data_IF_607332138503
#
_entry.id   IF_607332138503
#
_cell.length_a   1.000
_cell.length_b   1.000
_cell.length_c   1.000
_cell.angle_alpha   90.00
_cell.angle_beta   90.00
_cell.angle_gamma   90.00
#
_symmetry.space_group_name_H-M   'P 1'
#
loop_
_entity.id
_entity.type
_entity.pdbx_description
1 polymer ?
#
# COMPACT_ATOMS: atom_id res chain seq x y z
N UNK A 1 2.02 -11.92 -13.84
CA UNK A 1 1.59 -10.91 -11.89
C UNK A 1 3.20 -10.97 -12.06
N UNK A 2 3.19 -9.47 -12.19
CA UNK A 2 5.09 -9.09 -11.53
C UNK A 2 5.27 -9.38 -10.32
N UNK A 3 6.74 -8.97 -10.06
CA UNK A 3 7.16 -9.56 -8.62
C UNK A 3 6.84 -8.60 -7.41
N UNK A 4 6.45 -7.58 -8.06
CA UNK A 4 5.97 -6.55 -6.65
C UNK A 4 4.77 -7.09 -6.16
N UNK A 5 3.88 -6.99 -7.03
CA UNK A 5 2.32 -7.61 -6.79
C UNK A 5 2.03 -8.94 -6.21
N UNK A 6 3.13 -10.19 -6.18
CA UNK A 6 3.44 -11.19 -5.63
C UNK A 6 4.18 -10.70 -3.90
N UNK A 7 4.81 -9.85 -3.95
CA UNK A 7 5.47 -9.76 -2.18
C UNK A 7 3.96 -8.90 -1.84
N UNK A 8 3.61 -8.00 -2.23
CA UNK A 8 2.05 -7.67 -1.42
C UNK A 8 1.55 -8.75 -1.16
N UNK A 9 1.05 -9.58 -1.86
CA UNK A 9 0.21 -10.72 -1.41
C UNK A 9 0.90 -11.48 -0.44
N UNK A 10 1.85 -11.62 -0.75
CA UNK A 10 2.72 -13.03 0.38
C UNK A 10 2.62 -12.23 2.08
N UNK A 11 2.58 -11.03 1.80
CA UNK A 11 2.71 -9.65 3.12
C UNK A 11 1.32 -9.93 3.98
N UNK A 12 0.69 -9.69 3.08
CA UNK A 12 -0.65 -9.61 3.63
C UNK A 12 -1.18 -11.10 3.47
N UNK A 13 -0.84 -12.10 3.40
CA UNK A 13 -0.89 -13.57 3.36
C UNK A 13 -0.71 -13.90 4.73
N UNK A 14 0.53 -13.59 5.24
CA UNK A 14 1.29 -13.82 6.35
C UNK A 14 1.24 -12.74 7.66
N UNK A 15 0.09 -11.68 7.70
CA UNK A 15 -0.11 -10.79 8.57
C UNK A 15 -1.74 -10.72 8.84
N UNK A 16 -2.08 -11.69 9.93
CA UNK A 16 -3.38 -11.79 10.46
C UNK A 16 -4.16 -10.58 10.46
N UNK A 17 -3.52 -9.87 10.50
CA UNK A 17 -4.71 -7.91 11.13
C UNK A 17 -5.01 -7.89 9.82
N UNK A 18 -4.60 -8.20 8.16
CA UNK A 18 -5.13 -7.30 6.73
C UNK A 18 -5.62 -8.75 6.87
N UNK A 19 -6.77 -7.84 6.45
CA UNK A 19 -8.31 -9.07 5.94
C UNK A 19 -8.80 -8.01 4.15
N UNK A 20 -7.99 -7.70 3.81
CA UNK A 20 -7.81 -7.02 2.43
C UNK A 20 -6.85 -6.17 1.99
N UNK A 21 -7.21 -6.68 0.36
CA UNK A 21 -5.94 -5.72 -0.43
C UNK A 21 -7.28 -5.50 -1.46
N UNK A 22 -6.39 -4.05 -2.00
CA UNK A 22 -7.29 -3.12 -2.85
C UNK A 22 -6.22 -2.56 -3.92
N UNK A 23 -6.35 -3.26 -4.56
CA UNK A 23 -5.44 -2.25 -5.72
C UNK A 23 -6.59 -1.05 -6.27
N UNK A 24 -6.40 0.45 -6.31
CA UNK A 24 -7.04 1.55 -6.66
C UNK A 24 -5.83 1.80 -7.97
N UNK A 25 -6.41 3.37 -7.98
CA UNK A 25 -5.78 4.22 -9.16
C UNK A 25 -5.79 3.72 -10.75
N UNK A 26 -4.99 4.11 -11.19
CA UNK A 26 -4.71 4.10 -12.63
C UNK A 26 -4.71 2.48 -12.88
N UNK A 27 -3.85 1.31 -12.44
CA UNK A 27 -3.85 0.60 -12.29
C UNK A 27 -5.16 0.06 -12.44
N UNK A 28 -6.29 0.24 -11.68
CA UNK A 28 -7.97 -0.73 -11.47
C UNK A 28 -8.92 -0.31 -12.15
N UNK A 29 -8.15 0.75 -13.77
CA UNK A 29 -8.91 1.18 -14.28
C UNK A 29 -8.28 0.09 -15.53
N UNK A 30 -9.61 -0.20 -16.14
CA UNK A 30 -9.02 -1.15 -17.75
C UNK A 30 -9.47 -0.67 -18.91
N UNK A 31 -9.99 1.07 -18.47
CA UNK A 31 -9.56 1.91 -20.34
C UNK A 31 -7.97 3.10 -19.62
N UNK A 32 -7.59 2.82 -18.55
CA UNK A 32 -6.37 3.35 -18.73
C UNK A 32 -5.39 2.73 -19.25
N UNK A 33 -4.41 3.63 -20.45
CA UNK A 33 -3.16 3.33 -20.87
C UNK A 33 -2.73 2.68 -19.57
N UNK A 34 -2.00 1.59 -18.91
CA UNK A 34 -0.84 0.93 -18.07
C UNK A 34 0.72 1.13 -18.39
N UNK A 35 1.38 1.77 -18.17
CA UNK A 35 2.74 1.60 -18.50
C UNK A 35 3.88 1.32 -17.17
N UNK A 36 4.95 0.81 -17.98
CA UNK A 36 6.11 0.59 -16.70
C UNK A 36 6.21 2.02 -15.40
N UNK A 37 6.20 3.15 -15.69
CA UNK A 37 6.33 4.31 -14.92
C UNK A 37 4.95 4.62 -14.08
N UNK A 38 3.82 4.03 -14.42
CA UNK A 38 2.49 3.83 -13.26
C UNK A 38 2.61 3.35 -12.01
N UNK A 39 1.64 3.72 -11.05
CA UNK A 39 2.46 3.38 -9.84
C UNK A 39 1.11 2.31 -9.17
N UNK A 40 1.79 1.86 -7.95
CA UNK A 40 0.78 1.05 -7.58
C UNK A 40 -0.09 1.86 -6.55
N UNK A 41 -1.60 2.13 -6.41
CA UNK A 41 -2.37 2.28 -5.57
C UNK A 41 -2.42 1.40 -4.51
N UNK A 42 -2.26 1.25 -3.18
CA UNK A 42 -2.58 -0.36 -2.81
C UNK A 42 -3.19 0.28 -1.55
N UNK A 43 -4.53 -0.14 -1.13
CA UNK A 43 -5.03 0.06 0.24
C UNK A 43 -5.02 -1.39 0.80
N UNK A 44 -4.47 -1.58 2.11
CA UNK A 44 -4.60 -2.62 2.86
C UNK A 44 -6.43 -2.18 4.03
N UNK A 45 -7.07 -2.97 4.08
CA UNK A 45 -7.93 -3.32 4.98
C UNK A 45 -6.99 -4.23 6.47
N UNK A 46 -7.63 -3.72 6.97
CA UNK A 46 -6.59 -3.85 8.41
C UNK A 46 -7.98 -4.02 9.53
N UNK A 47 -7.71 -5.04 10.61
CA UNK A 47 -8.50 -5.07 11.88
C UNK A 47 -8.13 -3.97 13.14
N UNK A 48 -6.91 -3.80 13.14
CA UNK A 48 -6.25 -2.40 13.64
C UNK A 48 -5.02 -1.64 12.79
N UNK A 49 -4.53 -0.52 12.74
CA UNK A 49 -4.17 0.31 12.39
C UNK A 49 -2.96 1.10 13.54
N UNK A 50 -2.73 0.32 14.85
CA UNK A 50 -2.02 0.98 15.54
C UNK A 50 -1.19 0.38 15.82
N UNK A 51 -0.35 -0.79 14.39
CA UNK A 51 0.55 -1.51 14.98
C UNK A 51 1.82 -0.70 13.70
N UNK A 52 1.15 -0.58 12.24
CA UNK A 52 1.58 0.06 11.19
C UNK A 52 1.55 1.90 11.70
N UNK A 53 0.98 2.33 12.47
CA UNK A 53 1.29 3.78 12.55
C UNK A 53 2.93 3.61 13.74
N UNK A 54 2.92 2.92 14.57
CA UNK A 54 3.51 3.11 15.51
C UNK A 54 5.20 2.45 15.00
N UNK A 55 4.74 1.63 13.84
CA UNK A 55 6.56 1.37 13.57
C UNK A 55 6.10 1.14 11.38
N UNK A 56 6.86 1.89 11.36
CA UNK A 56 7.25 2.09 9.81
C UNK A 56 8.14 1.07 9.50
N UNK A 57 8.65 -0.25 10.08
CA UNK A 57 9.49 -0.68 8.80
C UNK A 57 9.12 -1.30 8.27
N UNK A 58 7.77 -2.06 8.45
CA UNK A 58 7.05 -3.17 7.54
C UNK A 58 6.93 -2.79 6.22
N UNK A 59 7.46 -1.64 5.78
CA UNK A 59 7.32 -1.25 4.63
C UNK A 59 9.00 -1.23 4.07
N UNK A 60 9.36 -1.69 4.70
CA UNK A 60 11.53 -2.57 4.10
C UNK A 60 11.28 -3.88 3.84
N UNK A 61 10.04 -4.49 3.76
CA UNK A 61 9.87 -5.88 3.31
C UNK A 61 9.74 -5.42 1.81
N UNK A 62 9.26 -4.15 1.14
CA UNK A 62 8.69 -4.30 -0.08
C UNK A 62 10.25 -3.53 -1.01
N UNK A 63 11.39 -3.33 0.23
CA UNK A 63 12.68 -3.59 -0.67
C UNK A 63 13.09 -1.83 0.06
N UNK A 64 14.06 -1.67 -0.29
CA UNK A 64 14.41 -0.04 -0.78
C UNK A 64 13.55 1.13 -0.95
N UNK A 65 13.52 1.55 0.10
CA UNK A 65 12.30 2.81 0.23
C UNK A 65 13.12 4.21 -0.15
N UNK A 66 13.08 4.42 -1.63
CA UNK A 66 13.48 5.79 -2.27
C UNK A 66 13.02 6.81 -1.58
N UNK A 67 11.99 6.87 -1.65
CA UNK A 67 11.16 8.34 -0.90
C UNK A 67 9.95 7.95 0.00
N UNK A 68 9.57 8.41 0.94
CA UNK A 68 8.49 8.38 1.86
C UNK A 68 8.07 9.78 2.18
N UNK A 69 6.17 9.53 1.96
CA UNK A 69 5.92 10.76 1.77
C UNK A 69 4.42 10.55 3.33
N UNK A 70 4.14 11.29 4.24
CA UNK A 70 3.20 10.53 5.20
C UNK A 70 2.32 11.79 4.94
N UNK A 71 1.44 12.20 3.77
CA UNK A 71 0.63 13.16 4.06
C UNK A 71 -0.36 12.65 4.67
N UNK A 72 -0.08 13.76 6.57
CA UNK A 72 -2.02 13.43 7.45
C UNK A 72 -2.74 14.42 7.10
N UNK A 73 -3.62 13.76 6.41
CA UNK A 73 -4.91 14.49 5.76
C UNK A 73 -6.31 14.17 7.05
N UNK A 74 -6.36 14.67 7.83
CA UNK A 74 -7.16 14.10 9.08
C UNK A 74 -8.65 14.66 8.61
N UNK A 75 -9.70 13.56 8.11
CA UNK A 75 -11.21 13.82 7.77
C UNK A 75 -11.56 13.03 8.31
N UNK A 76 -12.60 13.92 9.74
CA UNK A 76 -13.50 12.98 10.91
C UNK A 76 -12.28 11.67 11.58
N UNK A 77 -11.31 12.16 11.77
CA UNK A 77 -10.03 10.79 13.13
C UNK A 77 -10.27 9.97 11.58
N UNK A 78 -10.02 9.64 10.17
CA UNK A 78 -10.04 8.59 9.56
C UNK A 78 -8.13 9.27 8.83
N UNK A 79 -7.58 8.15 9.42
CA UNK A 79 -5.77 8.45 8.74
C UNK A 79 -5.97 7.83 7.39
N UNK A 80 -5.24 7.99 6.11
CA UNK A 80 -5.28 7.46 4.89
C UNK A 80 -3.88 7.84 4.98
N UNK A 81 -3.26 6.91 5.05
CA UNK A 81 -1.54 6.87 4.96
C UNK A 81 -1.35 6.74 3.47
N UNK A 82 -1.17 7.44 2.45
CA UNK A 82 -0.70 7.22 1.17
C UNK A 82 0.62 7.16 1.03
N UNK A 83 0.87 5.71 0.63
CA UNK A 83 2.61 5.30 0.09
C UNK A 83 2.43 5.56 -0.86
N UNK A 84 3.32 6.64 -1.21
CA UNK A 84 4.31 6.61 -3.03
C UNK A 84 5.69 5.56 -2.98
N UNK A 85 5.17 4.11 -2.98
CA UNK A 85 6.80 3.46 -3.25
C UNK A 85 6.84 3.39 -4.75
N UNK A 86 8.23 4.26 -5.46
CA UNK A 86 8.62 4.77 -6.68
C UNK A 86 9.32 2.90 -7.02
#
# INVERSE_FOLDING_TARGET
>A
MGVFIRNLLTFAENDNNIRLVLLNGSRANPNQVQDKYSDYDILFGVTSYEPYEKNSDWMNYFGTILINQNNVSSVNNIQYPIFLSG
#
